data_IF_755403852019
#
_entry.id   IF_755403852019
#
_cell.length_a   1.000
_cell.length_b   1.000
_cell.length_c   1.000
_cell.angle_alpha   90.00
_cell.angle_beta   90.00
_cell.angle_gamma   90.00
#
_symmetry.space_group_name_H-M   'P 1'
#
loop_
_entity.id
_entity.type
_entity.pdbx_description
1 polymer ?
#
# COMPACT_ATOMS: atom_id res chain seq x y z
N UNK A 1 65.13 -78.35 -27.58
CA UNK A 1 63.87 -78.81 -28.57
C UNK A 1 62.46 -79.62 -27.72
N UNK A 2 62.30 -78.31 -27.16
CA UNK A 2 60.81 -78.28 -26.16
C UNK A 2 59.87 -76.87 -26.38
N UNK A 3 60.31 -76.28 -27.31
CA UNK A 3 59.34 -75.29 -27.75
C UNK A 3 58.86 -75.10 -28.89
N UNK A 4 58.59 -76.57 -29.70
CA UNK A 4 57.16 -76.83 -30.48
C UNK A 4 56.01 -77.24 -30.19
N UNK A 5 56.47 -78.14 -29.48
CA UNK A 5 55.28 -78.77 -29.18
C UNK A 5 53.63 -77.97 -27.67
N UNK A 6 54.31 -76.60 -27.21
CA UNK A 6 53.48 -75.50 -26.49
C UNK A 6 52.48 -75.04 -27.75
N UNK A 7 53.07 -74.87 -29.00
CA UNK A 7 52.83 -73.61 -30.20
C UNK A 7 51.55 -74.63 -30.91
N UNK A 8 51.23 -76.17 -31.16
CA UNK A 8 50.21 -76.90 -31.25
C UNK A 8 49.29 -76.86 -30.10
N UNK A 9 49.33 -76.69 -29.16
CA UNK A 9 48.14 -77.14 -28.27
C UNK A 9 47.60 -75.62 -27.90
N UNK A 10 48.35 -74.27 -28.71
CA UNK A 10 47.43 -73.38 -28.49
C UNK A 10 47.08 -72.77 -29.58
N UNK A 11 47.38 -73.70 -30.62
CA UNK A 11 46.72 -73.27 -32.02
C UNK A 11 45.01 -74.43 -31.89
N UNK A 12 45.31 -75.81 -31.37
CA UNK A 12 43.99 -76.24 -31.26
C UNK A 12 43.30 -75.98 -30.36
N UNK A 13 43.50 -75.37 -29.31
CA UNK A 13 42.56 -74.53 -28.41
C UNK A 13 41.76 -73.42 -28.90
N UNK A 14 42.50 -72.66 -30.01
CA UNK A 14 42.08 -71.35 -30.69
C UNK A 14 41.19 -71.74 -31.67
N UNK A 15 40.82 -72.92 -32.23
CA UNK A 15 39.93 -73.51 -32.79
C UNK A 15 38.71 -74.04 -32.55
N UNK A 16 39.05 -74.02 -31.86
CA UNK A 16 37.18 -74.93 -30.55
C UNK A 16 36.71 -73.98 -30.13
N UNK A 17 37.10 -72.55 -30.44
CA UNK A 17 35.90 -71.37 -29.67
C UNK A 17 35.51 -70.73 -30.30
N UNK A 18 35.36 -71.14 -32.02
CA UNK A 18 34.42 -70.21 -32.99
C UNK A 18 33.65 -71.15 -33.84
N UNK A 19 33.00 -72.12 -33.10
CA UNK A 19 31.56 -73.00 -33.33
C UNK A 19 30.68 -72.91 -32.84
N UNK A 20 30.63 -72.38 -31.68
CA UNK A 20 29.46 -71.95 -30.97
C UNK A 20 28.74 -70.21 -31.32
N UNK A 21 28.37 -70.25 -32.90
CA UNK A 21 27.43 -69.46 -33.15
C UNK A 21 25.71 -70.44 -33.39
N UNK A 22 25.41 -70.92 -32.26
CA UNK A 22 23.85 -71.43 -31.97
C UNK A 22 23.41 -69.92 -32.71
N UNK A 23 22.52 -71.02 -34.21
CA UNK A 23 21.44 -70.06 -34.90
C UNK A 23 20.24 -70.04 -33.69
N UNK A 24 20.13 -69.05 -32.99
CA UNK A 24 18.72 -68.13 -32.48
C UNK A 24 17.50 -68.45 -33.44
N UNK A 25 17.30 -69.55 -33.23
CA UNK A 25 15.69 -69.98 -33.94
C UNK A 25 15.04 -68.85 -32.95
N UNK A 26 14.91 -67.61 -33.78
CA UNK A 26 13.91 -66.47 -33.03
C UNK A 26 12.32 -67.13 -33.74
N UNK A 27 12.23 -67.82 -31.77
CA UNK A 27 10.69 -68.19 -31.84
C UNK A 27 9.93 -67.23 -32.62
N UNK A 28 9.42 -67.40 -33.85
CA UNK A 28 7.83 -66.64 -34.14
C UNK A 28 6.97 -66.88 -33.07
N UNK A 29 7.07 -65.79 -32.06
CA UNK A 29 5.82 -65.91 -31.71
C UNK A 29 4.55 -64.59 -32.19
N UNK A 30 4.18 -65.87 -32.69
CA UNK A 30 2.80 -65.29 -33.05
C UNK A 30 2.51 -64.07 -32.34
N UNK A 31 3.18 -62.79 -33.20
CA UNK A 31 2.47 -61.42 -32.19
C UNK A 31 1.03 -61.55 -33.05
N UNK A 32 -0.01 -61.12 -32.20
CA UNK A 32 -1.40 -61.26 -32.98
C UNK A 32 -1.70 -60.25 -33.90
N UNK A 33 -0.36 -59.22 -33.92
CA UNK A 33 -0.53 -58.27 -34.78
C UNK A 33 0.53 -58.02 -36.13
N UNK A 34 0.59 -57.17 -36.97
CA UNK A 34 1.28 -57.23 -37.85
C UNK A 34 1.36 -55.27 -38.26
N UNK A 35 2.32 -54.73 -38.32
CA UNK A 35 2.62 -53.56 -38.85
C UNK A 35 3.11 -53.28 -40.11
N UNK A 36 2.64 -52.75 -41.33
CA UNK A 36 2.78 -52.45 -42.45
C UNK A 36 3.14 -50.86 -42.43
N UNK A 37 4.30 -50.37 -42.92
CA UNK A 37 3.88 -48.89 -42.79
C UNK A 37 3.41 -48.15 -41.74
N UNK A 38 2.65 -47.34 -42.04
CA UNK A 38 1.72 -46.51 -40.36
C UNK A 38 0.99 -47.81 -39.99
N UNK A 39 0.39 -48.53 -40.52
CA UNK A 39 -0.85 -49.20 -40.14
C UNK A 39 -0.36 -50.53 -39.35
N UNK A 40 -1.37 -50.92 -38.33
CA UNK A 40 -1.35 -51.96 -37.55
C UNK A 40 -2.22 -52.79 -37.68
N UNK A 41 -2.70 -54.13 -38.39
CA UNK A 41 -3.29 -55.15 -38.29
C UNK A 41 -3.22 -56.17 -37.58
N UNK A 42 -4.12 -56.06 -36.84
CA UNK A 42 -4.79 -57.09 -35.77
C UNK A 42 -5.61 -58.04 -36.45
N UNK A 43 -4.77 -59.22 -35.87
CA UNK A 43 -5.41 -60.68 -36.13
C UNK A 43 -5.88 -61.37 -35.03
N UNK A 44 -5.27 -61.47 -34.13
CA UNK A 44 -6.18 -62.10 -32.74
C UNK A 44 -7.27 -61.43 -31.90
N UNK A 45 -8.40 -62.15 -32.10
CA UNK A 45 -9.75 -61.53 -31.80
C UNK A 45 -9.30 -61.06 -30.15
N UNK A 46 -8.51 -61.93 -29.32
CA UNK A 46 -8.53 -61.48 -28.05
C UNK A 46 -7.87 -59.90 -27.47
N UNK A 47 -6.88 -59.84 -28.55
CA UNK A 47 -6.39 -58.18 -28.71
C UNK A 47 -7.18 -57.33 -29.31
N UNK A 48 -8.26 -57.90 -29.64
CA UNK A 48 -9.39 -56.63 -30.06
C UNK A 48 -10.33 -56.28 -29.28
N UNK A 49 -10.47 -57.40 -28.87
CA UNK A 49 -11.34 -57.08 -27.06
C UNK A 49 -10.71 -56.23 -26.12
N UNK A 50 -9.92 -55.98 -26.43
CA UNK A 50 -8.66 -55.05 -25.34
C UNK A 50 -8.68 -53.81 -25.62
N UNK A 51 -9.02 -53.79 -26.95
CA UNK A 51 -8.99 -51.68 -27.63
C UNK A 51 -10.14 -51.41 -27.69
N UNK A 52 -9.95 -50.52 -26.23
CA UNK A 52 -11.55 -49.33 -26.89
C UNK A 52 -10.67 -48.30 -27.64
N UNK A 53 -11.59 -47.89 -28.56
CA UNK A 53 -11.47 -46.70 -29.39
C UNK A 53 -12.43 -45.56 -28.86
N UNK A 54 -11.93 -44.11 -28.89
CA UNK A 54 -12.84 -43.54 -28.68
C UNK A 54 -12.80 -42.72 -29.45
N UNK A 55 -14.11 -41.16 -30.06
CA UNK A 55 -13.56 -40.30 -30.41
C UNK A 55 -13.51 -39.30 -29.63
N UNK A 56 -12.37 -38.44 -29.97
CA UNK A 56 -11.69 -36.88 -29.22
C UNK A 56 -12.25 -36.17 -30.01
N UNK A 57 -12.86 -35.56 -28.46
CA UNK A 57 -14.31 -33.96 -29.21
C UNK A 57 -13.77 -33.45 -28.31
N UNK A 58 -13.42 -31.88 -29.14
CA UNK A 58 -13.17 -30.47 -28.65
C UNK A 58 -14.22 -30.27 -27.21
N UNK A 59 -13.73 -30.22 -25.93
CA UNK A 59 -14.07 -29.99 -24.92
C UNK A 59 -13.74 -28.67 -24.47
N UNK A 60 -14.33 -27.43 -24.37
CA UNK A 60 -13.88 -26.16 -23.52
C UNK A 60 -12.93 -26.75 -22.51
N UNK A 61 -11.54 -26.64 -22.57
CA UNK A 61 -10.88 -26.55 -21.29
C UNK A 61 -10.98 -25.35 -20.61
N UNK A 62 -11.33 -25.66 -19.44
CA UNK A 62 -11.02 -24.46 -17.74
C UNK A 62 -9.93 -24.75 -16.59
N UNK A 63 -9.16 -24.13 -16.63
CA UNK A 63 -8.06 -24.44 -15.93
C UNK A 63 -8.53 -23.55 -14.31
N UNK A 64 -8.70 -23.73 -13.40
CA UNK A 64 -9.08 -22.99 -12.25
C UNK A 64 -7.80 -22.82 -11.56
N UNK A 65 -7.07 -21.66 -11.49
CA UNK A 65 -5.82 -21.11 -10.76
C UNK A 65 -6.86 -20.18 -9.47
N UNK A 66 -6.87 -21.33 -8.08
CA UNK A 66 -6.57 -20.63 -6.84
C UNK A 66 -5.41 -19.71 -6.63
N UNK A 67 -5.67 -18.57 -5.91
CA UNK A 67 -4.46 -17.76 -5.15
C UNK A 67 -4.79 -17.23 -4.52
N UNK A 68 -3.74 -16.88 -3.09
CA UNK A 68 -4.20 -16.21 -2.26
C UNK A 68 -3.74 -14.24 -2.46
N UNK A 69 -4.45 -13.52 -1.89
CA UNK A 69 -4.17 -12.23 -1.71
C UNK A 69 -4.46 -11.25 -0.66
N UNK A 70 -4.07 -10.18 -0.38
CA UNK A 70 -4.65 -9.29 0.30
C UNK A 70 -5.16 -7.73 -0.22
N UNK A 71 -6.26 -7.52 0.35
CA UNK A 71 -7.40 -6.50 -0.31
C UNK A 71 -6.80 -5.41 0.29
N UNK A 72 -5.96 -3.96 -0.23
CA UNK A 72 -5.16 -3.12 0.17
C UNK A 72 -6.17 -2.08 -0.49
N UNK A 73 -6.29 -0.93 0.23
CA UNK A 73 -6.85 0.47 -0.64
C UNK A 73 -5.78 0.89 -1.30
N UNK A 74 -6.28 1.45 -2.73
CA UNK A 74 -5.25 2.34 -3.40
C UNK A 74 -5.55 4.01 -3.13
N UNK A 75 -3.95 4.04 -3.00
CA UNK A 75 -3.89 6.10 -3.21
C UNK A 75 -4.13 6.32 -3.95
N UNK A 76 -5.10 7.65 -3.93
CA UNK A 76 -5.44 8.34 -2.82
C UNK A 76 -6.86 7.83 -2.61
N UNK A 77 -7.21 6.59 -2.71
CA UNK A 77 -8.75 6.55 -1.62
C UNK A 77 -8.52 6.09 -0.40
N UNK A 78 -7.75 6.54 0.40
CA UNK A 78 -8.00 6.74 1.84
C UNK A 78 -6.61 7.42 2.26
N UNK A 79 -6.95 7.94 3.55
CA UNK A 79 -6.30 8.76 4.44
C UNK A 79 -6.04 8.38 5.65
N UNK A 80 -5.15 8.63 6.31
CA UNK A 80 -4.93 8.70 7.90
C UNK A 80 -5.25 10.33 8.13
N UNK A 81 -6.29 10.39 9.29
CA UNK A 81 -6.70 10.95 9.70
C UNK A 81 -6.00 11.41 11.02
N UNK A 82 -4.43 11.69 11.04
CA UNK A 82 -3.88 12.64 12.39
C UNK A 82 -4.06 13.94 12.65
N UNK A 83 -4.37 13.84 13.65
CA UNK A 83 -4.12 15.74 14.46
C UNK A 83 -3.07 15.95 14.61
N UNK A 84 -2.83 17.16 14.73
CA UNK A 84 -1.71 17.71 14.54
C UNK A 84 -0.86 17.87 15.73
N UNK A 85 -1.29 17.36 17.05
CA UNK A 85 -0.76 17.64 18.42
C UNK A 85 -1.84 16.27 19.16
N UNK A 86 -1.17 16.10 20.10
CA UNK A 86 -1.78 15.02 21.08
C UNK A 86 -2.92 15.36 22.12
N UNK A 87 -4.11 15.13 22.09
CA UNK A 87 -5.03 15.27 22.64
C UNK A 87 -6.00 13.84 22.97
N UNK A 88 -6.77 13.98 23.78
CA UNK A 88 -7.54 12.74 24.32
C UNK A 88 -9.36 12.98 23.27
N UNK A 89 -9.54 12.55 22.57
CA UNK A 89 -11.09 11.89 22.24
C UNK A 89 -12.17 12.71 22.95
N UNK A 90 -13.06 13.17 22.65
CA UNK A 90 -14.23 13.30 23.74
C UNK A 90 -15.42 12.96 23.44
N UNK A 91 -15.41 12.79 21.80
CA UNK A 91 -16.86 12.50 21.08
C UNK A 91 -16.48 11.76 19.99
N UNK A 92 -17.16 10.97 19.41
CA UNK A 92 -16.95 10.53 18.17
C UNK A 92 -18.49 11.01 17.74
N UNK A 93 -18.67 11.27 15.97
CA UNK A 93 -19.41 11.97 15.56
C UNK A 93 -20.27 10.81 14.25
N UNK A 94 -18.98 9.31 14.28
CA UNK A 94 -19.56 8.69 13.10
C UNK A 94 -18.78 7.23 13.65
N UNK A 95 -19.57 6.15 13.20
CA UNK A 95 -19.49 4.96 13.24
C UNK A 95 -18.42 3.94 11.97
N UNK A 96 -17.74 3.15 12.59
CA UNK A 96 -17.07 1.93 11.69
C UNK A 96 -18.09 1.41 10.54
N UNK A 97 -17.91 1.70 9.53
CA UNK A 97 -18.74 1.16 7.67
C UNK A 97 -19.31 2.78 7.75
N UNK A 98 -19.87 3.99 8.44
CA UNK A 98 -20.42 4.59 7.68
C UNK A 98 -19.62 5.62 6.74
N UNK A 99 -20.60 6.27 6.08
CA UNK A 99 -20.22 6.93 5.26
C UNK A 99 -19.86 8.25 5.37
N UNK A 100 -19.08 9.07 5.05
CA UNK A 100 -18.44 10.41 5.32
C UNK A 100 -18.32 11.12 3.91
N UNK A 101 -18.50 12.40 3.83
CA UNK A 101 -18.27 13.33 2.95
C UNK A 101 -17.15 13.76 3.47
N UNK A 102 -16.25 14.56 2.57
CA UNK A 102 -15.05 15.33 2.88
C UNK A 102 -15.74 16.84 3.70
N UNK A 103 -14.94 16.92 4.73
CA UNK A 103 -15.37 18.25 5.64
C UNK A 103 -15.96 17.80 6.90
N UNK A 104 -16.59 16.34 6.69
CA UNK A 104 -17.78 15.47 8.15
C UNK A 104 -16.90 15.92 9.00
N UNK A 105 -17.48 15.98 10.42
CA UNK A 105 -16.70 16.13 11.79
C UNK A 105 -17.03 14.57 12.12
N UNK A 106 -15.80 14.12 12.15
CA UNK A 106 -15.45 12.94 12.88
C UNK A 106 -15.14 12.63 14.18
N UNK A 107 -14.05 13.65 14.69
CA UNK A 107 -13.91 13.22 15.85
C UNK A 107 -14.05 14.87 16.55
N UNK A 108 -14.13 14.61 18.19
CA UNK A 108 -13.96 15.92 19.19
C UNK A 108 -13.10 15.83 19.98
N UNK A 109 -11.34 16.35 20.00
CA UNK A 109 -10.63 16.19 21.03
C UNK A 109 -10.31 17.52 21.63
N UNK A 110 -10.11 17.02 22.85
CA UNK A 110 -9.48 17.86 24.08
C UNK A 110 -8.23 17.99 24.08
N UNK A 111 -7.46 18.94 23.73
CA UNK A 111 -6.07 18.99 24.06
C UNK A 111 -5.21 20.68 24.60
N UNK A 112 -4.47 20.07 25.57
CA UNK A 112 -3.47 21.33 26.33
C UNK A 112 -3.13 21.92 25.55
N UNK A 113 -2.34 21.97 24.39
CA UNK A 113 -1.60 23.03 23.35
C UNK A 113 -2.75 23.31 22.43
N UNK A 114 -3.76 22.86 22.03
CA UNK A 114 -4.67 23.60 21.66
C UNK A 114 -5.32 24.76 22.30
N UNK A 115 -5.47 24.69 23.08
CA UNK A 115 -6.11 25.37 24.55
C UNK A 115 -5.03 26.62 24.71
N UNK A 116 -3.74 26.27 24.80
CA UNK A 116 -2.68 27.01 25.25
C UNK A 116 -2.50 27.83 23.57
N UNK A 117 -2.50 27.52 22.50
CA UNK A 117 -2.63 28.49 21.25
C UNK A 117 -4.04 29.45 20.82
N UNK A 118 -5.04 28.75 21.81
CA UNK A 118 -6.17 29.34 21.77
C UNK A 118 -5.91 30.69 22.68
N UNK A 119 -5.19 30.21 23.86
CA UNK A 119 -5.08 31.63 25.00
C UNK A 119 -4.40 32.52 24.36
N UNK A 120 -3.54 32.31 23.68
CA UNK A 120 -2.41 33.24 23.24
C UNK A 120 -2.91 33.67 22.09
N UNK A 121 -3.61 33.76 21.18
CA UNK A 121 -4.80 34.40 20.30
C UNK A 121 -5.25 35.30 20.80
N UNK A 122 -6.39 34.49 21.59
CA UNK A 122 -6.86 35.91 22.33
C UNK A 122 -6.49 36.74 23.17
N UNK A 123 -5.14 36.69 23.51
CA UNK A 123 -3.90 37.61 24.60
C UNK A 123 -3.79 38.33 23.36
N UNK A 124 -3.13 37.86 21.98
CA UNK A 124 -2.52 39.14 20.67
C UNK A 124 -3.56 39.76 20.77
N UNK A 125 -5.08 39.16 20.14
CA UNK A 125 -5.91 39.94 19.74
C UNK A 125 -6.30 40.97 20.59
N UNK A 126 -6.65 40.74 21.95
CA UNK A 126 -6.82 41.76 23.17
C UNK A 126 -5.83 43.05 23.01
N UNK A 127 -4.38 42.58 22.85
CA UNK A 127 -3.03 43.65 22.84
C UNK A 127 -2.60 44.41 21.73
N UNK A 128 -3.05 43.68 20.54
CA UNK A 128 -3.71 44.21 18.99
C UNK A 128 -4.81 45.63 19.22
N UNK A 129 -5.97 44.89 20.20
CA UNK A 129 -6.92 46.25 19.96
C UNK A 129 -6.96 47.25 21.11
N UNK A 130 -6.13 46.93 22.44
CA UNK A 130 -5.37 47.55 23.09
C UNK A 130 -4.71 49.03 22.29
N UNK A 131 -2.95 48.62 21.86
CA UNK A 131 -2.54 49.26 21.19
C UNK A 131 -3.00 50.13 20.12
N UNK A 132 -3.80 49.57 19.20
CA UNK A 132 -4.83 50.29 17.85
C UNK A 132 -5.66 51.32 18.59
N UNK A 133 -6.41 51.48 20.29
CA UNK A 133 -7.05 52.24 20.88
C UNK A 133 -6.14 53.39 21.29
N UNK A 134 -4.80 53.20 21.89
CA UNK A 134 -4.02 53.74 22.39
C UNK A 134 -3.41 54.64 21.08
N UNK A 135 -3.01 54.15 20.06
CA UNK A 135 -2.49 54.98 18.72
C UNK A 135 -3.56 55.92 18.58
N UNK A 136 -4.65 55.48 18.19
CA UNK A 136 -5.94 56.82 17.69
C UNK A 136 -5.61 57.59 18.98
N UNK A 137 -5.75 57.41 20.23
CA UNK A 137 -5.98 58.40 20.78
C UNK A 137 -4.57 59.13 20.95
N UNK A 138 -3.47 58.74 21.14
CA UNK A 138 -2.46 59.74 20.53
C UNK A 138 -2.40 60.57 19.27
N UNK A 139 -3.02 60.04 18.38
CA UNK A 139 -3.07 60.77 16.86
C UNK A 139 -4.25 62.06 17.47
N UNK A 140 -5.12 61.47 18.05
CA UNK A 140 -5.90 62.69 18.61
C UNK A 140 -5.88 63.89 19.15
N UNK A 141 -4.52 63.60 20.41
CA UNK A 141 -3.98 64.23 21.29
C UNK A 141 -3.15 64.98 20.50
N UNK A 142 -2.09 64.86 19.61
CA UNK A 142 -1.29 65.31 18.78
C UNK A 142 -2.13 66.54 18.32
N UNK A 143 -3.32 66.29 17.51
CA UNK A 143 -4.19 66.64 16.80
C UNK A 143 -4.12 68.56 17.61
N UNK A 144 -4.36 68.05 18.93
CA UNK A 144 -4.90 69.05 19.97
C UNK A 144 -3.88 69.60 20.18
N UNK A 145 -2.49 69.33 20.19
CA UNK A 145 -1.61 69.75 20.42
C UNK A 145 -0.84 69.43 22.00
N UNK A 146 -1.63 68.43 22.36
CA UNK A 146 -1.65 68.10 24.13
C UNK A 146 -0.09 66.32 23.99
N UNK A 147 0.03 65.81 22.75
CA UNK A 147 1.10 65.07 23.06
C UNK A 147 2.21 65.43 21.80
N UNK A 148 3.26 64.82 22.64
CA UNK A 148 4.64 65.05 21.87
C UNK A 148 4.49 63.55 20.58
N UNK A 149 5.28 64.47 19.40
CA UNK A 149 6.03 63.30 18.27
C UNK A 149 6.40 62.12 18.71
N UNK A 150 6.88 62.05 20.19
CA UNK A 150 7.60 60.99 20.48
C UNK A 150 6.59 60.15 20.75
N UNK A 151 5.82 60.34 21.76
CA UNK A 151 4.65 59.56 21.98
C UNK A 151 3.75 58.63 21.13
N UNK A 152 3.69 59.68 19.75
CA UNK A 152 3.05 59.34 18.57
C UNK A 152 3.65 57.79 18.28
N UNK A 153 4.83 58.27 17.59
CA UNK A 153 6.06 57.40 17.37
C UNK A 153 6.13 55.58 18.14
N UNK A 154 6.09 56.14 19.59
CA UNK A 154 5.98 54.60 20.45
C UNK A 154 4.63 54.16 20.06
N UNK A 155 3.56 54.53 20.22
CA UNK A 155 2.40 54.24 20.59
C UNK A 155 2.17 53.23 18.73
N UNK A 156 2.69 53.95 17.63
CA UNK A 156 2.57 53.40 16.59
C UNK A 156 3.59 51.95 16.37
N UNK A 157 4.47 52.22 16.85
CA UNK A 157 5.81 50.69 17.50
C UNK A 157 5.21 49.88 18.12
N UNK A 158 4.22 50.19 19.09
CA UNK A 158 3.53 49.18 20.32
C UNK A 158 2.34 48.52 19.34
N UNK A 159 1.77 49.23 18.59
CA UNK A 159 0.89 48.44 17.68
C UNK A 159 1.74 47.60 16.37
N UNK A 160 2.70 47.95 15.98
CA UNK A 160 3.44 47.17 14.78
C UNK A 160 3.55 45.91 15.69
N UNK A 161 4.02 45.72 17.12
CA UNK A 161 4.52 44.65 17.44
C UNK A 161 2.94 43.85 18.20
N UNK A 162 2.52 44.09 18.70
CA UNK A 162 1.26 43.59 18.43
C UNK A 162 0.58 43.24 17.06
N UNK A 163 0.51 43.57 16.32
CA UNK A 163 0.32 43.28 14.83
C UNK A 163 1.14 42.01 14.86
N UNK A 164 2.45 41.76 15.06
CA UNK A 164 2.79 40.41 14.76
C UNK A 164 2.40 39.55 15.51
N UNK A 165 2.45 39.97 16.93
CA UNK A 165 2.08 39.06 17.79
C UNK A 165 0.48 38.14 17.70
N UNK A 166 0.02 39.27 17.12
CA UNK A 166 -1.12 38.42 16.74
C UNK A 166 -1.47 37.89 15.19
N UNK A 167 -0.72 38.12 14.33
CA UNK A 167 -0.16 37.52 13.16
C UNK A 167 0.58 35.91 13.71
N UNK A 168 1.33 36.09 14.11
CA UNK A 168 2.12 34.57 14.49
C UNK A 168 1.12 33.82 15.31
N UNK A 169 0.46 34.36 16.44
CA UNK A 169 -0.99 33.19 17.29
C UNK A 169 -2.02 33.12 15.95
N UNK A 170 -2.58 33.57 14.97
CA UNK A 170 -2.92 33.34 13.89
C UNK A 170 -2.64 32.15 13.07
N UNK A 171 -1.46 32.24 12.71
CA UNK A 171 -0.51 31.40 11.78
C UNK A 171 -0.63 29.93 12.57
N UNK A 172 0.08 29.82 13.73
CA UNK A 172 -0.26 28.79 14.79
C UNK A 172 -1.61 28.15 15.12
N UNK A 173 -2.86 29.01 15.21
CA UNK A 173 -4.33 28.75 14.64
C UNK A 173 -4.15 27.92 13.39
N UNK A 174 -3.85 28.29 12.60
CA UNK A 174 -4.11 27.87 10.74
C UNK A 174 -3.37 26.75 10.84
N UNK A 175 -2.38 26.14 11.36
CA UNK A 175 -1.24 24.73 11.22
C UNK A 175 -2.52 23.76 12.09
N UNK A 176 -3.22 24.21 13.16
CA UNK A 176 -4.74 22.95 13.42
C UNK A 176 -5.91 23.19 12.49
N UNK A 177 -6.16 23.24 11.23
CA UNK A 177 -7.12 23.75 10.19
C UNK A 177 -8.51 24.74 11.03
N UNK A 178 -8.11 25.11 11.65
CA UNK A 178 -9.11 26.21 12.34
C UNK A 178 -9.56 27.41 11.46
N UNK A 179 -10.48 26.97 10.33
CA UNK A 179 -10.79 27.87 9.00
C UNK A 179 -11.54 29.30 9.97
N UNK A 180 -11.98 29.40 10.77
CA UNK A 180 -12.77 30.67 11.14
C UNK A 180 -12.53 30.86 12.81
N UNK A 181 -11.48 31.54 12.49
CA UNK A 181 -11.10 32.27 14.10
C UNK A 181 -12.13 33.31 14.82
N UNK A 182 -12.81 34.39 13.64
CA UNK A 182 -13.58 34.92 14.46
C UNK A 182 -14.82 34.43 15.38
N UNK A 183 -14.99 33.19 14.82
CA UNK A 183 -15.78 32.48 15.89
C UNK A 183 -15.66 31.23 16.82
N UNK A 184 -14.19 31.75 16.87
CA UNK A 184 -13.66 30.67 17.96
C UNK A 184 -13.42 30.81 19.28
N UNK A 185 -14.24 30.06 20.27
CA UNK A 185 -14.57 30.07 22.24
C UNK A 185 -13.22 29.69 22.66
N UNK A 186 -12.99 30.13 23.43
CA UNK A 186 -11.48 30.07 24.16
C UNK A 186 -12.15 28.50 25.08
N UNK A 187 -11.42 27.52 24.87
CA UNK A 187 -11.28 26.11 25.67
C UNK A 187 -12.76 25.31 24.60
N UNK A 188 -12.87 25.63 23.52
CA UNK A 188 -13.16 24.76 22.33
C UNK A 188 -12.81 23.59 22.37
N UNK A 189 -12.98 22.06 22.26
CA UNK A 189 -12.18 21.36 22.00
C UNK A 189 -12.43 21.35 19.76
N UNK A 190 -11.44 20.82 19.69
CA UNK A 190 -10.85 20.54 18.03
C UNK A 190 -11.56 19.80 17.37
N UNK A 191 -12.81 20.15 16.73
CA UNK A 191 -13.08 19.36 15.67
C UNK A 191 -12.13 18.53 14.75
N UNK A 192 -12.12 17.54 14.39
CA UNK A 192 -11.22 16.60 13.77
C UNK A 192 -12.22 16.13 12.26
N UNK A 193 -12.07 16.51 10.92
CA UNK A 193 -13.23 16.58 9.93
C UNK A 193 -12.41 15.43 9.15
N UNK A 194 -13.60 14.94 8.01
CA UNK A 194 -12.60 13.84 6.98
C UNK A 194 -11.98 14.72 6.16
N UNK A 195 -10.56 14.42 5.59
CA UNK A 195 -10.07 15.22 4.18
C UNK A 195 -10.68 14.72 2.97
N UNK A 196 -11.12 13.87 3.11
CA UNK A 196 -11.99 13.24 1.85
C UNK A 196 -12.98 11.71 2.10
N UNK A 197 -13.83 11.97 1.09
CA UNK A 197 -14.86 11.51 0.81
C UNK A 197 -14.75 9.69 1.17
N UNK A 198 -15.43 9.32 2.07
CA UNK A 198 -15.02 7.36 2.39
C UNK A 198 -16.36 7.03 3.21
#
# INVERSE_FOLDING_TARGET
MMMKRELHTFIIGSVLFFTACGDKQESEQKSGYRIQGDTVYIADPLLLEKIKVSVSELKPYSKKVITSGVVRPIPPRYAYVAPPFAGRVTKSYVRIGQSVRQGTPLFEISSPDFTSAQKEYFQALSSRELAKKDLKRKEDLIRNGVSSQRELEEAQNALLIADKEFENASAALRVYQVDNLAEMILGQPMIVRSPIPG
#
